data_IF_023620456843
#
_entry.id   IF_023620456843
#
_cell.length_a   1.000
_cell.length_b   1.000
_cell.length_c   1.000
_cell.angle_alpha   90.00
_cell.angle_beta   90.00
_cell.angle_gamma   90.00
#
_symmetry.space_group_name_H-M   'P 1'
#
loop_
_entity.id
_entity.type
_entity.pdbx_description
1 polymer ?
#
# COMPACT_ATOMS: atom_id res chain seq x y z
N UNK A 1 -12.63 -13.00 0.69
CA UNK A 1 -11.62 -12.84 2.05
C UNK A 1 -12.55 -11.50 2.72
N UNK A 2 -13.15 -12.47 4.26
CA UNK A 2 -13.73 -11.09 5.03
C UNK A 2 -12.01 -10.60 5.97
N UNK A 3 -11.93 -9.22 6.12
CA UNK A 3 -10.57 -8.76 6.51
C UNK A 3 -11.36 -7.53 7.89
N UNK A 4 -10.93 -7.97 8.90
CA UNK A 4 -11.43 -7.14 10.00
C UNK A 4 -10.68 -5.41 9.84
N UNK A 5 -11.64 -4.67 10.54
CA UNK A 5 -10.70 -3.69 10.76
C UNK A 5 -9.25 -3.54 10.98
N UNK A 6 -9.57 -4.27 11.93
CA UNK A 6 -7.85 -4.55 13.00
C UNK A 6 -7.19 -5.22 12.09
N UNK A 7 -7.63 -6.01 11.10
CA UNK A 7 -6.22 -6.53 10.23
C UNK A 7 -5.87 -5.21 9.59
N UNK A 8 -6.86 -4.70 9.04
CA UNK A 8 -6.19 -3.57 7.97
C UNK A 8 -5.03 -2.85 8.32
N UNK A 9 -5.54 -2.62 9.84
CA UNK A 9 -4.36 -1.64 10.52
C UNK A 9 -2.76 -2.18 10.62
N UNK A 10 -3.16 -3.85 10.70
CA UNK A 10 -1.76 -4.36 10.58
C UNK A 10 -0.92 -4.21 9.23
N UNK A 11 -2.16 -4.84 8.30
CA UNK A 11 -1.50 -4.51 6.98
C UNK A 11 -0.82 -2.89 6.89
N UNK A 12 -1.65 -1.95 6.74
CA UNK A 12 -0.95 -0.50 7.07
C UNK A 12 -0.05 -0.57 7.48
N UNK A 13 0.42 -1.01 8.64
CA UNK A 13 2.11 -0.97 9.19
C UNK A 13 2.57 -1.90 8.94
N UNK A 14 2.49 -2.56 8.68
CA UNK A 14 3.72 -3.92 7.76
C UNK A 14 4.38 -3.42 6.45
N UNK A 15 2.85 -2.82 5.53
CA UNK A 15 3.02 -2.29 4.40
C UNK A 15 4.11 -0.94 4.49
N UNK A 16 3.75 0.12 5.36
CA UNK A 16 4.43 1.16 5.65
C UNK A 16 6.01 0.47 5.64
N UNK A 17 6.23 -0.82 6.43
CA UNK A 17 7.93 -1.34 6.85
C UNK A 17 8.26 -1.98 5.64
N UNK A 18 7.50 -2.48 5.15
CA UNK A 18 7.92 -3.06 3.52
C UNK A 18 8.47 -1.71 2.69
N UNK A 19 7.98 -0.52 2.62
CA UNK A 19 8.17 0.64 2.27
C UNK A 19 9.58 1.02 2.41
N UNK A 20 9.34 1.15 3.99
CA UNK A 20 11.03 1.32 4.21
C UNK A 20 12.10 0.80 3.74
N UNK A 21 11.83 -0.36 3.83
CA UNK A 21 13.30 -1.68 3.04
C UNK A 21 13.19 -1.18 1.71
N UNK A 22 12.29 -0.80 1.22
CA UNK A 22 12.49 -0.57 -0.26
C UNK A 22 13.20 0.78 -0.76
N UNK A 23 13.46 1.46 0.51
CA UNK A 23 14.12 2.94 0.21
C UNK A 23 12.95 3.57 0.14
N UNK A 24 11.57 3.80 0.29
CA UNK A 24 10.39 4.72 -0.05
C UNK A 24 9.77 5.40 1.46
N UNK A 25 9.29 6.27 0.80
CA UNK A 25 8.66 7.04 2.23
C UNK A 25 6.95 7.16 1.78
N UNK A 26 6.36 6.77 2.82
CA UNK A 26 4.76 6.84 2.69
C UNK A 26 4.41 7.85 3.14
N UNK A 27 3.84 9.00 2.54
CA UNK A 27 3.17 10.36 2.94
C UNK A 27 1.67 10.15 3.19
N UNK A 28 0.70 11.28 4.16
CA UNK A 28 -0.37 10.67 3.50
C UNK A 28 -0.87 12.22 3.63
N UNK A 29 -1.49 12.65 2.76
CA UNK A 29 -1.69 14.06 2.14
C UNK A 29 -2.96 14.63 1.68
N UNK A 30 -3.44 15.80 1.78
CA UNK A 30 -5.07 15.98 1.39
C UNK A 30 -4.33 16.30 -0.47
N UNK A 31 -4.90 15.99 -1.24
CA UNK A 31 -5.17 15.76 -2.50
C UNK A 31 -5.98 15.23 -3.39
N UNK A 32 -6.25 15.43 -4.49
CA UNK A 32 -6.85 14.51 -5.52
C UNK A 32 -6.06 13.82 -6.15
N UNK A 33 -5.48 13.01 -6.03
CA UNK A 33 -4.95 11.82 -7.09
C UNK A 33 -5.67 10.77 -7.54
N UNK A 34 -5.22 10.56 -9.01
CA UNK A 34 -5.79 10.27 -9.69
C UNK A 34 -5.25 8.74 -9.20
N UNK A 35 -5.80 7.65 -9.18
CA UNK A 35 -5.88 6.57 -8.33
C UNK A 35 -5.53 6.21 -6.99
N UNK A 36 -5.47 7.71 -5.91
CA UNK A 36 -5.04 7.11 -4.86
C UNK A 36 -3.67 7.55 -4.42
N UNK A 37 -2.98 7.42 -5.32
CA UNK A 37 -1.39 7.64 -4.63
C UNK A 37 -0.72 8.71 -5.88
N UNK A 38 0.40 8.84 -5.20
CA UNK A 38 1.39 9.36 -6.34
C UNK A 38 2.52 9.33 -6.11
N UNK A 39 3.26 8.60 -6.98
CA UNK A 39 5.17 7.95 -6.92
C UNK A 39 5.75 9.48 -7.52
N UNK A 40 6.61 9.84 -6.27
CA UNK A 40 7.92 10.65 -6.83
C UNK A 40 9.11 10.00 -6.93
N UNK A 41 9.35 9.18 -8.18
CA UNK A 41 10.22 8.47 -8.34
C UNK A 41 11.89 9.14 -7.96
N UNK A 42 11.89 10.28 -8.28
CA UNK A 42 13.43 10.12 -7.72
C UNK A 42 13.15 10.24 -6.45
N UNK A 43 13.07 10.65 -5.80
CA UNK A 43 12.94 10.52 -4.10
C UNK A 43 12.35 9.26 -3.58
N UNK A 44 11.48 8.46 -4.11
CA UNK A 44 10.97 7.32 -3.72
C UNK A 44 9.45 7.62 -2.74
N UNK A 45 9.27 8.42 -3.12
CA UNK A 45 7.79 9.15 -2.15
C UNK A 45 6.62 8.44 -2.63
N UNK A 46 6.00 7.88 -1.39
CA UNK A 46 4.57 7.52 -1.77
C UNK A 46 3.42 9.03 -1.14
N UNK A 47 2.52 9.27 -2.10
CA UNK A 47 1.55 10.08 -1.14
C UNK A 47 0.00 9.99 -1.41
N UNK A 48 -0.26 9.20 -0.33
CA UNK A 48 -1.83 8.91 -0.59
C UNK A 48 -2.71 10.02 -0.13
N UNK A 49 -3.54 9.60 -0.41
CA UNK A 49 -4.88 10.95 -0.01
C UNK A 49 -5.33 10.27 1.35
N UNK A 50 -4.83 11.09 2.85
CA UNK A 50 -5.00 11.26 3.82
C UNK A 50 -6.95 10.89 4.14
N UNK A 51 -7.62 11.40 3.29
CA UNK A 51 -8.89 11.46 3.63
C UNK A 51 -9.52 9.72 3.30
N UNK A 52 -8.81 9.44 2.49
CA UNK A 52 -9.19 7.90 1.88
C UNK A 52 -9.29 7.11 3.44
N UNK A 53 -10.58 5.99 3.17
CA UNK A 53 -10.79 5.15 4.15
C UNK A 53 -9.76 4.14 4.43
N UNK A 54 -9.35 3.51 5.51
CA UNK A 54 -8.21 2.87 6.20
C UNK A 54 -8.44 1.64 5.23
N UNK A 55 -9.52 0.87 4.81
CA UNK A 55 -9.18 -0.36 4.20
C UNK A 55 -8.96 0.56 2.38
N UNK A 56 -9.37 1.51 1.58
CA UNK A 56 -9.03 2.01 0.48
C UNK A 56 -7.12 2.40 1.36
N UNK A 57 -6.85 3.00 1.98
CA UNK A 57 -5.47 3.24 2.15
C UNK A 57 -4.75 2.12 2.13
N UNK A 58 -4.95 0.84 2.68
CA UNK A 58 -4.19 -0.45 2.27
C UNK A 58 -4.07 -0.99 1.25
N UNK A 59 -5.25 -0.72 0.51
CA UNK A 59 -5.53 -1.62 -0.99
C UNK A 59 -4.41 -0.52 -1.80
N UNK A 60 -4.87 1.21 -1.47
CA UNK A 60 -3.66 2.10 -2.48
C UNK A 60 -2.34 1.56 -1.98
N UNK A 61 -1.64 1.64 -0.88
CA UNK A 61 -0.74 1.29 -1.06
C UNK A 61 0.03 -0.13 -0.88
N UNK A 62 -0.74 -1.13 -1.25
CA UNK A 62 0.09 -2.03 -2.06
C UNK A 62 0.32 -1.87 -3.52
N UNK A 63 -1.24 -1.15 -4.24
CA UNK A 63 -0.79 -1.12 -5.30
C UNK A 63 0.70 -0.73 -5.12
N UNK A 64 0.45 0.75 -4.94
CA UNK A 64 1.50 1.40 -5.16
C UNK A 64 2.99 0.57 -4.87
N UNK A 65 3.27 -0.09 -3.86
CA UNK A 65 4.69 -1.03 -3.78
C UNK A 65 4.68 -2.12 -4.91
N UNK A 66 3.32 -2.62 -5.30
CA UNK A 66 3.39 -3.63 -6.87
C UNK A 66 4.05 -2.67 -7.93
N UNK A 67 3.71 -1.63 -7.75
CA UNK A 67 4.14 -0.81 -9.06
C UNK A 67 5.74 -0.29 -8.74
N UNK A 68 6.19 -0.21 -7.58
CA UNK A 68 7.19 0.05 -7.28
C UNK A 68 8.49 -1.79 -7.16
N UNK A 69 7.80 -2.37 -7.45
CA UNK A 69 8.50 -4.22 -7.50
C UNK A 69 8.54 -4.71 -6.13
N UNK A 70 7.64 -4.89 -5.70
CA UNK A 70 7.74 -5.25 -3.71
C UNK A 70 7.62 -6.82 -4.22
N UNK A 71 7.58 -7.60 -5.55
CA UNK A 71 7.35 -9.22 -5.59
C UNK A 71 8.83 -9.49 -5.20
N UNK A 72 9.66 -8.49 -5.21
CA UNK A 72 10.77 -9.05 -5.06
C UNK A 72 11.75 -9.14 -2.90
N UNK A 73 10.68 -8.72 -2.45
CA UNK A 73 10.70 -8.69 -0.86
C UNK A 73 9.66 -9.59 -0.31
N UNK A 74 10.15 -10.35 0.47
CA UNK A 74 9.08 -11.14 1.80
C UNK A 74 8.48 -10.64 1.90
N UNK A 75 7.20 -10.85 1.77
CA UNK A 75 5.72 -10.80 2.85
C UNK A 75 5.36 -11.64 3.20
N UNK A 76 4.41 -11.47 4.69
CA UNK A 76 3.92 -12.13 5.44
C UNK A 76 3.08 -13.42 4.78
N UNK A 77 2.71 -14.13 4.84
CA UNK A 77 1.80 -14.86 3.76
C UNK A 77 0.38 -14.57 3.39
N UNK A 78 -0.30 -14.15 4.79
CA UNK A 78 -1.51 -13.41 4.83
C UNK A 78 -1.54 -12.06 4.15
N UNK A 79 -0.70 -11.40 3.95
CA UNK A 79 -0.52 -9.86 3.44
C UNK A 79 -0.14 -10.60 1.64
N UNK A 80 0.28 -11.41 1.56
CA UNK A 80 0.53 -11.76 0.31
C UNK A 80 -0.71 -12.07 -0.23
N UNK A 81 -1.42 -13.11 0.33
CA UNK A 81 -2.56 -13.21 -0.04
C UNK A 81 -3.38 -12.68 -0.31
N UNK A 82 -3.80 -11.30 0.86
CA UNK A 82 -4.71 -10.17 0.25
C UNK A 82 -4.61 -9.20 -1.20
N UNK A 83 -2.80 -8.90 -1.11
CA UNK A 83 -2.65 -8.06 -2.73
C UNK A 83 -2.62 -9.37 -3.74
N UNK A 84 -2.53 -10.43 -4.03
CA UNK A 84 -2.59 -11.23 -5.04
C UNK A 84 -4.33 -11.17 -5.31
N UNK A 85 -5.23 -11.25 -4.28
CA UNK A 85 -6.77 -10.95 -4.45
C UNK A 85 -6.99 -9.69 -4.90
N UNK A 86 -6.37 -9.07 -4.59
CA UNK A 86 -6.89 -7.75 -5.18
C UNK A 86 -6.56 -7.60 -6.87
N UNK A 87 -5.19 -8.02 -6.97
CA UNK A 87 -4.73 -8.37 -8.81
C UNK A 87 -6.21 -8.91 -9.55
N UNK A 88 -6.67 -10.33 -8.54
CA UNK A 88 -7.71 -11.25 -9.22
C UNK A 88 -8.67 -10.25 -10.00
N UNK A 89 -9.25 -9.46 -8.64
CA UNK A 89 -10.35 -8.69 -8.73
C UNK A 89 -10.29 -7.64 -9.57
N UNK A 90 -9.50 -6.90 -10.04
CA UNK A 90 -9.47 -5.72 -11.19
C UNK A 90 -10.26 -5.77 -12.14
#
# INVERSE_FOLDING_TARGET
MKIKEKEFELFLDELKNIASQMGAKVRFERGDFKGGYCILNESKVIVINKLSTLQRKVMILAAALKELGVDEIYLPPKLREFIDEMDENR
#
